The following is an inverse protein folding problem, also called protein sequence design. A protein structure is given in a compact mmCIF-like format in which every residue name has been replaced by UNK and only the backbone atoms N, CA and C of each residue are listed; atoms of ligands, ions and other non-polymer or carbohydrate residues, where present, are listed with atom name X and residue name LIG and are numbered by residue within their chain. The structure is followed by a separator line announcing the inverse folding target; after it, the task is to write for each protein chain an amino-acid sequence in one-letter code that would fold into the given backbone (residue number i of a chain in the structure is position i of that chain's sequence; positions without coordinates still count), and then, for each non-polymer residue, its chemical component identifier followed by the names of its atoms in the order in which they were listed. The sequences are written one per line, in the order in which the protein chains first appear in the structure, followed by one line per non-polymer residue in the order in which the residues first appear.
data_IF_719205680151
#
_entry.id   IF_719205680151
#
_cell.length_a   1.000
_cell.length_b   1.000
_cell.length_c   1.000
_cell.angle_alpha   90.00
_cell.angle_beta   90.00
_cell.angle_gamma   90.00
#
_symmetry.space_group_name_H-M   'P 1'
#
loop_
_entity.id
_entity.type
_entity.pdbx_description
1 polymer ?
#
# COMPACT_ATOMS: atom_id res chain seq x y z
N UNK A 1 5.92 4.75 -28.43
CA UNK A 1 6.08 4.92 -27.02
C UNK A 1 7.00 3.95 -26.37
N UNK A 2 7.58 4.06 -25.34
CA UNK A 2 8.40 2.80 -24.89
C UNK A 2 7.35 2.22 -23.73
N UNK A 3 7.54 0.88 -23.67
CA UNK A 3 6.91 0.14 -22.39
C UNK A 3 6.87 0.66 -21.16
N UNK A 4 8.19 0.74 -20.70
CA UNK A 4 8.04 1.64 -20.13
C UNK A 4 7.37 3.55 -19.57
N UNK A 5 7.23 3.79 -20.28
CA UNK A 5 6.34 4.90 -20.48
C UNK A 5 5.20 5.01 -19.91
N UNK A 6 4.21 3.19 -20.59
CA UNK A 6 3.13 3.14 -20.23
C UNK A 6 3.09 2.74 -18.50
N UNK A 7 4.33 2.52 -18.14
CA UNK A 7 4.47 1.93 -16.45
C UNK A 7 4.84 3.11 -15.33
N UNK A 8 5.18 4.27 -16.06
CA UNK A 8 4.97 5.35 -15.42
C UNK A 8 3.54 5.95 -15.11
N UNK A 9 3.23 6.01 -13.90
CA UNK A 9 1.93 6.38 -13.63
C UNK A 9 1.94 7.53 -14.08
N UNK A 10 0.67 8.04 -15.12
CA UNK A 10 0.70 9.64 -15.87
C UNK A 10 0.84 10.76 -14.33
N UNK A 11 1.53 12.00 -14.53
CA UNK A 11 1.65 12.69 -14.11
C UNK A 11 -0.26 14.12 -13.88
N UNK A 12 -1.21 13.05 -14.77
CA UNK A 12 -2.36 13.35 -14.42
C UNK A 12 -2.73 13.80 -13.01
N UNK A 13 -3.48 14.55 -12.95
CA UNK A 13 -4.18 15.17 -11.78
C UNK A 13 -5.74 14.73 -11.76
N UNK A 14 -6.16 13.90 -10.97
CA UNK A 14 -8.10 14.15 -11.00
C UNK A 14 -8.05 14.63 -9.59
N UNK A 15 -9.31 15.59 -9.71
CA UNK A 15 -9.59 15.96 -8.54
C UNK A 15 -10.21 15.02 -7.69
N UNK A 16 -10.54 15.25 -6.92
CA UNK A 16 -11.21 14.50 -5.78
C UNK A 16 -12.42 15.53 -4.60
N UNK A 17 -12.95 15.42 -4.59
CA UNK A 17 -14.11 16.05 -3.39
C UNK A 17 -13.76 15.25 -1.95
N UNK A 18 -13.64 16.07 -1.28
CA UNK A 18 -13.21 15.89 0.22
C UNK A 18 -14.67 16.57 1.31
N UNK A 19 -15.75 15.49 1.75
CA UNK A 19 -17.17 16.08 2.39
C UNK A 19 -16.40 16.47 3.47
N UNK A 20 -15.50 15.81 4.30
CA UNK A 20 -15.02 16.31 5.60
C UNK A 20 -15.10 17.92 5.47
N UNK A 21 -14.06 18.36 4.37
CA UNK A 21 -13.72 19.97 4.68
C UNK A 21 -14.29 20.68 3.54
N UNK A 22 -15.27 19.88 2.34
CA UNK A 22 -15.46 20.48 1.19
C UNK A 22 -15.13 21.27 0.51
N UNK A 23 -13.63 20.18 0.16
CA UNK A 23 -12.81 21.13 -0.18
C UNK A 23 -12.17 20.08 -1.57
N UNK A 24 -12.44 20.39 -2.92
CA UNK A 24 -11.62 19.55 -4.21
C UNK A 24 -10.00 19.46 -3.87
N UNK A 25 -9.40 18.29 -3.71
CA UNK A 25 -7.71 18.35 -4.22
C UNK A 25 -7.69 17.61 -5.33
N UNK A 26 -6.58 17.98 -6.17
CA UNK A 26 -6.19 17.21 -7.21
C UNK A 26 -4.96 16.40 -6.40
N UNK A 27 -5.20 15.05 -6.81
CA UNK A 27 -4.08 13.82 -6.99
C UNK A 27 -3.85 13.37 -8.12
N UNK A 28 -2.79 12.83 -8.01
CA UNK A 28 -2.85 11.61 -8.92
C UNK A 28 -2.48 10.01 -8.77
N UNK A 29 -3.12 9.38 -9.57
CA UNK A 29 -2.58 7.75 -9.69
C UNK A 29 -1.33 7.54 -8.82
N UNK A 30 -1.29 6.69 -8.00
CA UNK A 30 0.11 5.79 -7.53
C UNK A 30 0.87 5.22 -9.21
N UNK A 31 1.77 4.81 -9.63
CA UNK A 31 2.59 4.22 -10.29
C UNK A 31 2.78 2.48 -9.70
N UNK A 32 2.99 1.62 -10.56
CA UNK A 32 3.21 0.27 -10.57
C UNK A 32 4.73 0.06 -9.50
N UNK A 33 5.38 0.54 -9.02
CA UNK A 33 6.14 1.06 -8.29
C UNK A 33 6.08 1.33 -6.85
N UNK A 34 5.10 2.25 -6.61
CA UNK A 34 4.57 2.96 -5.81
C UNK A 34 3.48 1.65 -5.11
N UNK A 35 3.12 1.33 -5.90
CA UNK A 35 1.60 -0.15 -5.53
C UNK A 35 2.54 -1.02 -5.18
N UNK A 36 3.97 -1.11 -5.44
CA UNK A 36 4.31 -2.28 -5.35
C UNK A 36 4.99 -2.48 -3.46
N UNK A 37 5.68 -1.27 -3.65
CA UNK A 37 5.74 -0.29 -2.03
C UNK A 37 5.12 -0.32 -1.18
N UNK A 38 3.70 0.40 -1.35
CA UNK A 38 2.55 0.36 -0.75
C UNK A 38 2.44 -1.06 -0.16
N UNK A 39 2.07 -1.97 -0.90
CA UNK A 39 1.82 -3.44 -0.39
C UNK A 39 3.03 -4.26 0.40
N UNK A 40 4.27 -3.81 -0.04
CA UNK A 40 5.89 -4.50 0.80
C UNK A 40 5.61 -3.70 2.23
N UNK A 41 5.18 -2.25 2.46
CA UNK A 41 4.80 -1.77 3.63
C UNK A 41 3.88 -2.62 4.92
N UNK A 42 2.78 -3.09 4.52
CA UNK A 42 1.63 -3.69 4.65
C UNK A 42 2.40 -4.91 5.25
N UNK A 43 2.51 -5.41 3.90
CA UNK A 43 3.18 -7.63 3.94
C UNK A 43 4.15 -7.50 5.02
N UNK A 44 5.80 -6.54 5.23
CA UNK A 44 6.58 -6.56 6.10
C UNK A 44 6.15 -6.75 7.59
N UNK A 45 4.96 -6.33 7.81
CA UNK A 45 4.29 -6.05 9.22
C UNK A 45 3.37 -8.13 9.77
N UNK A 46 3.21 -8.48 8.58
CA UNK A 46 2.19 -9.46 9.03
C UNK A 46 3.43 -10.67 9.26
N UNK A 47 4.44 -10.62 9.19
CA UNK A 47 5.68 -11.01 9.73
C UNK A 47 5.85 -12.21 8.68
N UNK A 48 7.78 -12.63 9.52
CA UNK A 48 8.33 -13.31 8.25
C UNK A 48 7.76 -15.02 8.62
N UNK A 49 7.67 -15.62 7.72
CA UNK A 49 7.07 -17.04 7.42
C UNK A 49 8.26 -17.87 8.36
N UNK A 50 8.65 -18.62 9.81
CA UNK A 50 9.59 -19.03 9.90
C UNK A 50 9.22 -20.63 10.12
N UNK A 51 9.68 -20.95 8.87
CA UNK A 51 9.43 -22.32 8.78
C UNK A 51 10.56 -23.39 9.51
N UNK A 52 11.12 -23.71 10.46
CA UNK A 52 11.46 -24.41 11.62
C UNK A 52 11.05 -26.24 11.44
N UNK A 53 12.11 -26.63 10.78
CA UNK A 53 12.26 -28.10 10.32
C UNK A 53 13.04 -28.57 11.22
N UNK A 54 11.68 -29.42 12.30
CA UNK A 54 11.98 -30.11 12.80
C UNK A 54 12.79 -31.89 12.79
N UNK A 55 14.16 -31.49 12.42
CA UNK A 55 15.18 -33.20 12.36
C UNK A 55 15.46 -33.60 13.93
N UNK A 56 14.27 -34.70 13.74
CA UNK A 56 14.53 -35.86 14.96
C UNK A 56 14.94 -36.34 14.57
N UNK A 57 16.17 -37.23 14.72
CA UNK A 57 16.47 -39.03 14.31
C UNK A 57 15.88 -39.04 12.84
N UNK A 58 16.57 -39.47 11.65
CA UNK A 58 16.45 -40.83 10.79
C UNK A 58 15.13 -40.64 10.11
N UNK A 59 14.33 -40.41 10.27
CA UNK A 59 13.08 -39.72 9.56
C UNK A 59 12.57 -38.89 9.58
N UNK A 60 12.27 -37.95 8.26
CA UNK A 60 11.33 -36.63 8.27
C UNK A 60 10.19 -37.34 8.58
N UNK A 61 9.40 -36.38 9.40
CA UNK A 61 7.91 -36.01 9.97
C UNK A 61 7.85 -35.06 9.72
N UNK A 62 6.87 -34.31 8.48
CA UNK A 62 6.37 -32.98 8.21
C UNK A 62 7.44 -31.81 8.33
N UNK A 63 6.96 -30.95 7.81
CA UNK A 63 7.30 -29.32 7.58
C UNK A 63 6.09 -28.82 8.68
N UNK A 64 6.81 -28.67 9.87
CA UNK A 64 5.81 -27.62 10.50
C UNK A 64 5.82 -25.94 10.56
N UNK A 65 4.68 -25.47 9.68
CA UNK A 65 5.13 -24.02 9.37
C UNK A 65 4.15 -23.21 10.52
N UNK A 66 4.99 -22.59 11.13
CA UNK A 66 4.43 -21.70 12.21
C UNK A 66 4.13 -20.45 11.56
N UNK A 67 3.45 -19.86 11.54
CA UNK A 67 3.48 -18.18 11.11
C UNK A 67 2.83 -17.46 12.29
N UNK A 68 3.57 -16.93 12.64
CA UNK A 68 3.38 -15.88 13.74
C UNK A 68 3.17 -14.67 13.34
N UNK A 69 2.10 -14.32 13.54
CA UNK A 69 1.30 -13.49 12.68
C UNK A 69 1.47 -11.97 13.85
N UNK A 70 2.20 -11.18 13.74
CA UNK A 70 1.83 -10.21 15.36
C UNK A 70 0.94 -8.67 14.88
N UNK A 71 0.15 -8.49 15.83
CA UNK A 71 -1.35 -7.95 14.94
C UNK A 71 -1.38 -6.50 15.85
N UNK A 72 -0.25 -6.23 16.40
CA UNK A 72 -0.02 -4.83 16.33
C UNK A 72 0.07 -4.33 15.85
N UNK A 73 1.70 -4.80 15.17
CA UNK A 73 2.84 -4.24 14.22
C UNK A 73 1.85 -4.22 12.92
N UNK A 74 0.73 -4.96 12.84
CA UNK A 74 -0.13 -4.90 11.19
C UNK A 74 -1.19 -3.60 11.28
N UNK A 75 -1.28 -2.91 12.48
CA UNK A 75 -1.85 -1.59 12.41
C UNK A 75 -0.64 -0.53 12.11
N UNK A 76 -0.14 -0.44 13.08
CA UNK A 76 0.93 0.32 12.49
C UNK A 76 1.46 0.58 11.26
N UNK A 77 1.70 -0.77 10.32
CA UNK A 77 2.48 -0.65 8.73
C UNK A 77 1.28 -0.53 8.67
N UNK A 78 -0.06 -0.68 8.38
CA UNK A 78 -1.15 0.20 8.04
C UNK A 78 -1.20 1.56 7.69
N UNK A 79 -1.04 2.11 9.05
CA UNK A 79 -1.14 3.44 9.40
C UNK A 79 0.48 3.71 8.46
N UNK A 80 1.55 3.51 8.22
CA UNK A 80 2.85 3.74 7.33
C UNK A 80 2.70 3.55 6.13
N UNK A 81 1.72 2.39 5.64
CA UNK A 81 1.42 2.50 4.30
C UNK A 81 0.15 2.89 3.85
N UNK A 82 -0.45 4.07 4.27
CA UNK A 82 -1.74 4.78 4.28
C UNK A 82 -0.84 6.45 4.09
N UNK A 83 -0.28 6.43 5.17
CA UNK A 83 0.83 8.01 4.78
C UNK A 83 1.93 7.72 3.30
N UNK A 84 2.14 6.57 3.17
CA UNK A 84 2.47 6.57 1.89
C UNK A 84 2.02 7.17 0.72
N UNK A 85 1.18 6.12 0.81
CA UNK A 85 0.22 6.27 -0.21
C UNK A 85 -0.44 8.01 -0.55
N UNK A 86 -0.75 8.62 0.29
CA UNK A 86 -1.13 10.20 0.32
C UNK A 86 0.02 10.75 0.22
N UNK A 87 1.38 10.80 0.78
CA UNK A 87 1.94 11.06 0.17
C UNK A 87 2.46 10.75 -1.65
N UNK A 88 2.96 10.38 -1.90
CA UNK A 88 2.71 9.75 -3.29
C UNK A 88 1.92 10.57 -4.14
N UNK A 89 0.63 10.70 -4.44
CA UNK A 89 -0.13 10.62 -5.08
C UNK A 89 -0.77 12.36 -4.94
N UNK A 90 0.50 13.31 -3.47
CA UNK A 90 0.01 14.68 -3.74
C UNK A 90 1.32 15.11 -4.20
N UNK A 91 2.49 14.35 -4.16
CA UNK A 91 3.92 14.73 -4.32
C UNK A 91 3.79 14.99 -6.12
N UNK A 92 3.59 15.65 -6.51
CA UNK A 92 3.28 16.26 -8.28
C UNK A 92 3.81 17.52 -8.33
N UNK A 93 4.74 17.93 -9.60
CA UNK A 93 4.77 18.83 -10.41
C UNK A 93 5.54 19.59 -9.20
N UNK A 94 6.79 19.26 -8.22
CA UNK A 94 7.34 19.81 -7.40
C UNK A 94 6.87 20.27 -6.02
N UNK A 95 5.36 20.12 -6.01
CA UNK A 95 4.83 19.98 -4.47
C UNK A 95 5.33 18.86 -3.49
N UNK A 96 6.13 19.13 -2.84
CA UNK A 96 6.32 17.87 -2.07
C UNK A 96 5.80 17.86 -0.39
N UNK A 97 4.76 17.59 0.11
CA UNK A 97 4.00 16.58 1.06
C UNK A 97 5.22 16.56 2.08
N UNK A 98 5.48 16.84 3.31
CA UNK A 98 5.93 15.81 4.06
C UNK A 98 5.32 14.58 4.76
N UNK A 99 5.78 13.56 5.42
CA UNK A 99 4.70 12.89 6.24
C UNK A 99 4.49 13.60 7.52
N UNK A 100 5.29 14.43 7.90
CA UNK A 100 4.90 15.27 9.16
C UNK A 100 3.60 15.99 8.94
N UNK A 101 3.51 16.58 8.00
CA UNK A 101 2.54 17.68 7.15
C UNK A 101 1.18 16.42 7.42
N UNK A 102 1.28 15.00 7.12
CA UNK A 102 0.44 14.10 6.72
C UNK A 102 -0.02 14.04 8.34
N UNK A 103 0.92 13.37 8.88
CA UNK A 103 0.31 12.84 10.75
C UNK A 103 0.48 13.83 11.29
N UNK A 104 0.60 14.86 11.44
CA UNK A 104 0.63 16.62 12.03
C UNK A 104 -0.88 16.97 11.81
N UNK A 105 -0.87 17.66 10.88
CA UNK A 105 -2.05 18.02 10.19
C UNK A 105 -3.16 18.17 10.02
N UNK A 106 -3.25 16.51 9.39
CA UNK A 106 -4.70 16.03 9.01
C UNK A 106 -5.83 15.37 9.86
N UNK A 107 -6.49 16.40 10.34
CA UNK A 107 -7.77 15.73 11.40
C UNK A 107 -7.84 14.20 10.46
N UNK A 108 -8.13 12.93 11.72
CA UNK A 108 -8.33 11.81 11.10
C UNK A 108 -9.75 11.37 10.46
N UNK A 109 -10.48 12.11 10.22
CA UNK A 109 -11.75 12.22 9.51
C UNK A 109 -11.57 12.99 7.95
N UNK A 110 -10.62 13.54 7.91
CA UNK A 110 -10.03 14.08 6.37
C UNK A 110 -8.83 12.63 6.69
N UNK A 111 -7.96 12.56 6.89
CA UNK A 111 -7.44 11.23 6.31
C UNK A 111 -7.87 10.61 6.36
N UNK A 112 -8.98 9.36 7.12
CA UNK A 112 -9.50 8.43 6.79
C UNK A 112 -10.28 8.33 5.29
N UNK A 113 -11.14 9.03 5.32
CA UNK A 113 -11.65 10.05 3.67
C UNK A 113 -10.85 9.79 2.73
N UNK A 114 -9.26 10.46 2.89
CA UNK A 114 -8.40 10.50 1.70
C UNK A 114 -8.09 9.25 1.48
N UNK A 115 -7.85 8.59 2.42
CA UNK A 115 -7.44 6.83 2.20
C UNK A 115 -8.26 6.10 1.72
N UNK A 116 -9.15 6.29 2.03
CA UNK A 116 -10.49 5.02 1.17
C UNK A 116 -10.79 5.88 -0.42
N UNK A 117 -10.57 7.22 -0.40
CA UNK A 117 -10.86 7.58 -1.70
C UNK A 117 -9.89 7.61 -3.03
N UNK A 118 -8.16 7.53 -2.22
CA UNK A 118 -7.02 6.83 -2.80
C UNK A 118 -7.23 5.03 -2.80
N UNK A 119 -7.35 4.82 -2.72
CA UNK A 119 -7.58 3.31 -2.50
C UNK A 119 -8.33 3.20 -3.53
N UNK A 120 -9.69 3.94 -3.60
CA UNK A 120 -10.50 3.28 -4.62
C UNK A 120 -9.69 3.42 -5.96
N UNK A 121 -9.35 4.77 -6.03
CA UNK A 121 -8.75 5.67 -6.96
C UNK A 121 -7.76 4.72 -7.61
N UNK A 122 -6.91 4.01 -6.81
CA UNK A 122 -5.83 3.35 -7.45
C UNK A 122 -6.57 1.83 -7.24
N UNK A 123 -7.44 1.82 -7.20
CA UNK A 123 -7.93 -0.43 -7.73
C UNK A 123 -7.28 -1.02 -6.26
N UNK A 124 -6.45 -0.41 -4.91
CA UNK A 124 -6.09 -0.87 -3.83
C UNK A 124 -6.89 -2.10 -2.60
N UNK A 125 -8.21 -1.29 -3.02
CA UNK A 125 -9.23 -1.84 -2.15
C UNK A 125 -9.48 -3.97 -3.04
N UNK A 126 -8.84 -3.54 -4.25
CA UNK A 126 -10.08 -5.36 -5.05
C UNK A 126 -8.49 -5.53 -4.56
N UNK A 127 -8.65 -6.74 -3.68
CA UNK A 127 -7.97 -8.54 -3.87
C UNK A 127 -8.02 -9.08 -5.13
N UNK A 128 -6.90 -8.56 -5.77
CA UNK A 128 -6.75 -8.88 -6.76
C UNK A 128 -5.47 -10.04 -6.55
N UNK A 129 -5.63 -10.80 -6.25
CA UNK A 129 -4.41 -12.46 -5.88
C UNK A 129 -3.98 -11.96 -7.20
N UNK A 130 -2.45 -11.69 -7.43
CA UNK A 130 -1.39 -11.54 -8.31
C UNK A 130 -1.12 -12.56 -9.31
N UNK A 131 -1.73 -13.76 -8.32
CA UNK A 131 -1.37 -15.07 -9.18
C UNK A 131 -2.37 -15.44 -9.97
N UNK A 132 -3.45 -14.86 -10.13
CA UNK A 132 -4.16 -15.25 -11.61
C UNK A 132 -4.04 -14.50 -12.64
N UNK A 133 -3.01 -13.39 -12.71
CA UNK A 133 -2.91 -13.01 -14.19
C UNK A 133 -1.53 -13.23 -15.25
N UNK A 134 -0.97 -14.31 -14.23
CA UNK A 134 0.61 -14.87 -14.56
C UNK A 134 -0.34 -16.37 -15.16
N UNK A 135 -1.07 -16.67 -15.09
CA UNK A 135 -1.82 -18.03 -15.88
C UNK A 135 -2.26 -17.23 -16.93
N UNK A 136 -2.82 -16.54 -18.04
CA UNK A 136 -3.25 -16.31 -18.96
C UNK A 136 -2.50 -15.64 -19.74
N UNK A 137 -1.23 -16.11 -19.72
CA UNK A 137 0.26 -15.59 -20.46
C UNK A 137 0.65 -17.01 -21.01
#
# INVERSE_FOLDING_TARGET
MAFEDLLAGTNEQVPIFLESTGTTENVRKINVAETKNYRRIINKALGTINTTERTKGRRSQGTEAVAKLNLADTSEAEYDANVYLIKCSFNIDGQTINEKDITERLSNDVFDELVTKLKKLNALDDDINLEDEVKKS
#
